data_IF_769333249332
#
_entry.id   IF_769333249332
#
_cell.length_a   1.000
_cell.length_b   1.000
_cell.length_c   1.000
_cell.angle_alpha   90.00
_cell.angle_beta   90.00
_cell.angle_gamma   90.00
#
_symmetry.space_group_name_H-M   'P 1'
#
loop_
_entity.id
_entity.type
_entity.pdbx_description
1 polymer ?
#
# COMPACT_ATOMS: atom_id res chain seq x y z
N UNK A 1 -7.99 17.21 20.04
CA UNK A 1 -7.70 15.78 20.00
C UNK A 1 -6.57 15.12 19.12
N UNK A 2 -7.85 15.01 17.85
CA UNK A 2 -7.51 14.01 16.23
C UNK A 2 -5.89 14.80 16.15
N UNK A 3 -5.78 15.49 15.56
CA UNK A 3 -3.70 16.52 15.94
C UNK A 3 -3.39 16.15 16.55
N UNK A 4 -3.25 15.96 17.61
CA UNK A 4 -2.33 15.67 18.76
C UNK A 4 -1.65 14.24 19.06
N UNK A 5 -3.26 13.03 18.45
CA UNK A 5 -2.92 11.68 18.12
C UNK A 5 -1.96 11.59 17.04
N UNK A 6 -2.28 11.91 15.98
CA UNK A 6 -1.92 12.28 14.95
C UNK A 6 0.01 12.30 15.17
N UNK A 7 0.10 13.41 15.82
CA UNK A 7 1.13 13.79 15.74
C UNK A 7 2.48 12.86 16.89
N UNK A 8 1.65 12.02 17.82
CA UNK A 8 2.08 11.34 18.33
C UNK A 8 2.57 10.12 18.12
N UNK A 9 1.46 9.61 17.07
CA UNK A 9 2.33 8.42 16.32
C UNK A 9 3.17 8.51 15.42
N UNK A 10 3.19 9.97 14.78
CA UNK A 10 3.69 10.61 13.52
C UNK A 10 5.63 10.28 14.52
N UNK A 11 5.62 10.65 15.61
CA UNK A 11 6.18 10.72 16.83
C UNK A 11 6.97 9.43 17.06
N UNK A 12 6.34 8.44 17.55
CA UNK A 12 6.45 7.30 17.39
C UNK A 12 6.77 6.53 16.13
N UNK A 13 7.05 6.78 15.28
CA UNK A 13 7.10 5.72 13.84
C UNK A 13 8.78 6.27 13.93
N UNK A 14 8.63 8.02 14.10
CA UNK A 14 10.31 7.98 13.90
C UNK A 14 11.63 7.81 14.74
N UNK A 15 10.56 7.01 15.57
CA UNK A 15 11.82 6.15 17.15
C UNK A 15 11.54 4.66 16.58
N UNK A 16 11.25 4.05 15.20
CA UNK A 16 11.32 2.54 14.70
C UNK A 16 12.09 2.60 13.90
N UNK A 17 13.42 3.06 13.59
CA UNK A 17 14.22 3.43 12.03
C UNK A 17 13.79 1.91 11.64
N UNK A 18 14.27 0.71 12.56
CA UNK A 18 13.71 -0.87 11.78
C UNK A 18 12.68 -1.18 11.23
N UNK A 19 11.76 -0.27 11.85
CA UNK A 19 10.60 -0.63 11.11
C UNK A 19 10.34 -0.05 9.61
N UNK A 20 10.71 1.67 9.64
CA UNK A 20 11.00 2.16 8.59
C UNK A 20 12.34 1.59 7.51
N UNK A 21 13.07 0.59 7.41
CA UNK A 21 13.77 0.36 7.10
C UNK A 21 13.09 -0.96 6.40
N UNK A 22 13.16 -2.01 7.37
CA UNK A 22 12.22 -2.99 6.74
C UNK A 22 11.49 -3.05 5.91
N UNK A 23 10.35 -2.52 6.18
CA UNK A 23 9.11 -2.11 5.33
C UNK A 23 9.15 -1.49 4.08
N UNK A 24 10.04 -0.95 3.80
CA UNK A 24 10.75 0.13 2.27
C UNK A 24 11.82 -0.62 2.00
N UNK A 25 12.37 -1.55 2.75
CA UNK A 25 13.77 -2.19 2.01
C UNK A 25 13.10 -3.35 1.17
N UNK A 26 12.47 -4.20 1.44
CA UNK A 26 11.87 -5.17 0.89
C UNK A 26 11.58 -4.71 -1.03
N UNK A 27 10.66 -4.18 -0.69
CA UNK A 27 9.82 -3.31 -2.39
C UNK A 27 11.16 -2.74 -3.02
N UNK A 28 12.14 -1.97 -2.02
CA UNK A 28 12.68 -1.23 -2.94
C UNK A 28 14.25 -1.87 -3.52
N UNK A 29 14.71 -2.80 -2.79
CA UNK A 29 15.64 -3.70 -3.23
C UNK A 29 15.11 -4.80 -4.16
N UNK A 30 13.73 -5.26 -4.36
CA UNK A 30 13.15 -6.19 -5.13
C UNK A 30 12.87 -5.27 -6.48
N UNK A 31 12.59 -4.18 -6.74
CA UNK A 31 12.44 -3.18 -7.41
C UNK A 31 13.75 -2.68 -8.60
N UNK A 32 14.85 -2.49 -7.06
CA UNK A 32 16.20 -2.27 -8.04
C UNK A 32 16.77 -3.57 -8.92
N UNK A 33 16.54 -4.74 -8.35
CA UNK A 33 16.62 -5.88 -9.33
C UNK A 33 15.93 -6.60 -10.49
N UNK A 34 14.56 -6.40 -10.41
CA UNK A 34 14.33 -6.16 -11.85
C UNK A 34 14.51 -5.35 -12.37
N UNK A 35 14.37 -3.80 -12.13
CA UNK A 35 15.04 -3.12 -12.73
C UNK A 35 16.41 -3.69 -13.55
N UNK A 36 17.61 -3.88 -12.70
CA UNK A 36 18.66 -4.62 -13.06
C UNK A 36 18.39 -5.94 -14.59
N UNK A 37 17.22 -6.51 -14.21
CA UNK A 37 17.38 -7.50 -15.19
C UNK A 37 16.13 -7.11 -16.18
N UNK A 38 15.50 -6.12 -16.52
CA UNK A 38 14.38 -6.14 -17.36
C UNK A 38 14.23 -4.75 -17.45
N UNK A 39 15.61 -3.65 -17.35
CA UNK A 39 14.71 -2.68 -17.87
C UNK A 39 14.46 -2.48 -19.34
N UNK A 40 15.73 -3.06 -20.00
CA UNK A 40 16.20 -3.06 -21.25
C UNK A 40 14.85 -4.05 -21.96
N UNK A 41 14.15 -4.47 -21.50
CA UNK A 41 13.22 -5.09 -22.25
C UNK A 41 11.70 -4.46 -22.41
N UNK A 42 11.38 -4.42 -23.90
CA UNK A 42 10.59 -3.71 -24.32
C UNK A 42 9.48 -4.76 -24.80
N UNK A 43 8.36 -5.01 -24.56
CA UNK A 43 7.53 -5.90 -25.22
C UNK A 43 6.14 -5.59 -25.09
N UNK A 44 5.15 -6.46 -25.28
CA UNK A 44 4.26 -6.94 -24.88
C UNK A 44 3.75 -7.49 -23.16
N UNK A 45 4.70 -8.50 -22.99
CA UNK A 45 5.09 -8.92 -21.78
C UNK A 45 4.67 -8.06 -20.57
N UNK A 46 4.71 -7.07 -20.69
CA UNK A 46 4.81 -6.11 -19.68
C UNK A 46 3.15 -5.49 -19.63
N UNK A 47 2.23 -5.25 -20.42
CA UNK A 47 1.21 -4.99 -20.45
C UNK A 47 1.20 -3.63 -21.36
N UNK A 48 2.05 -4.07 -22.61
CA UNK A 48 2.32 -2.82 -23.79
C UNK A 48 3.28 -1.73 -23.03
N UNK A 49 3.92 -1.78 -21.74
CA UNK A 49 4.56 -0.69 -20.71
C UNK A 49 5.92 -1.58 -21.34
N UNK A 50 7.36 -0.88 -21.30
CA UNK A 50 8.59 -1.00 -20.98
C UNK A 50 8.69 -1.73 -19.89
N UNK A 51 9.29 -2.67 -19.79
CA UNK A 51 9.24 -3.40 -18.27
C UNK A 51 10.05 -2.35 -17.53
N UNK A 52 10.85 -1.19 -16.77
CA UNK A 52 11.52 -0.55 -16.32
C UNK A 52 10.13 -0.02 -15.42
N UNK A 53 9.54 0.99 -16.31
CA UNK A 53 8.58 1.60 -16.54
C UNK A 53 6.98 0.64 -15.61
N UNK A 54 7.10 -0.59 -15.75
CA UNK A 54 6.02 -1.58 -15.25
C UNK A 54 6.62 -1.69 -13.78
N UNK A 55 8.12 -1.86 -13.73
CA UNK A 55 8.31 -2.53 -12.18
C UNK A 55 8.45 -1.06 -11.86
N UNK A 56 8.34 0.49 -11.75
CA UNK A 56 8.48 1.17 -11.40
C UNK A 56 7.28 1.43 -10.73
N UNK A 57 6.06 1.07 -11.57
CA UNK A 57 4.36 1.78 -10.98
C UNK A 57 4.28 0.35 -10.36
N UNK A 58 4.30 -0.63 -10.54
CA UNK A 58 4.06 -2.16 -9.41
C UNK A 58 4.64 -2.11 -8.70
N UNK A 59 5.73 -1.59 -8.51
CA UNK A 59 6.74 -1.45 -6.88
C UNK A 59 5.98 -0.51 -5.84
N UNK A 60 5.77 0.99 -6.66
CA UNK A 60 4.93 1.85 -5.76
C UNK A 60 3.82 1.18 -5.04
N UNK A 61 2.76 0.73 -5.81
CA UNK A 61 1.61 -0.43 -5.93
C UNK A 61 1.95 -1.30 -4.60
N UNK A 62 3.07 -2.29 -4.81
CA UNK A 62 3.71 -2.74 -3.68
C UNK A 62 4.01 -2.22 -2.11
N UNK A 63 4.68 -1.49 -2.24
CA UNK A 63 5.33 -0.61 -0.95
C UNK A 63 3.71 -0.57 -0.21
N UNK A 64 2.96 -0.01 -0.72
CA UNK A 64 1.38 0.69 0.12
C UNK A 64 1.02 -0.61 0.17
N UNK A 65 1.13 -1.91 -0.96
CA UNK A 65 0.20 -3.23 0.13
C UNK A 65 1.18 -3.75 0.88
N UNK A 66 2.67 -3.79 1.19
CA UNK A 66 3.27 -4.38 2.16
C UNK A 66 2.63 -3.92 3.46
N UNK A 67 2.68 -2.09 3.42
CA UNK A 67 2.17 -1.34 4.43
C UNK A 67 0.86 -1.57 5.02
N UNK A 68 -0.46 -1.91 4.21
CA UNK A 68 -1.45 -1.72 4.51
C UNK A 68 -1.95 -3.63 5.10
N UNK A 69 -1.47 -4.71 4.47
CA UNK A 69 -1.59 -5.60 4.79
C UNK A 69 -0.48 -6.03 6.01
N UNK A 70 0.93 -5.50 6.02
CA UNK A 70 1.57 -6.38 7.00
C UNK A 70 1.57 -5.26 8.17
N UNK A 71 2.03 -4.11 7.62
CA UNK A 71 2.43 -3.17 8.86
C UNK A 71 1.35 -2.58 9.42
N UNK A 72 0.51 -1.94 9.33
CA UNK A 72 -0.86 -1.70 9.89
C UNK A 72 -1.40 -2.18 10.85
N UNK A 73 -1.87 -3.41 10.19
CA UNK A 73 -2.49 -4.29 11.14
C UNK A 73 -1.94 -4.81 12.01
N UNK A 74 -0.41 -5.07 12.04
CA UNK A 74 0.43 -6.11 13.07
C UNK A 74 0.51 -4.88 13.89
N UNK A 75 1.06 -3.64 13.89
CA UNK A 75 1.15 -2.42 14.43
C UNK A 75 -0.53 -2.36 16.08
N UNK A 76 -1.31 -2.36 14.81
CA UNK A 76 -2.77 -2.16 15.44
C UNK A 76 -2.97 -3.63 16.46
N UNK A 77 -3.12 -4.51 15.51
CA UNK A 77 -3.02 -5.78 16.88
C UNK A 77 -2.10 -5.48 18.12
N UNK A 78 -0.60 -5.22 18.20
CA UNK A 78 -0.19 -5.04 19.08
C UNK A 78 -0.16 -4.00 19.79
N UNK A 79 -1.04 -2.53 19.82
CA UNK A 79 -1.65 -2.01 20.97
C UNK A 79 -3.02 -2.48 21.20
N UNK A 80 -3.75 -3.70 20.73
CA UNK A 80 -4.36 -4.63 21.14
C UNK A 80 -4.21 -5.44 22.49
N UNK A 81 -3.03 -6.08 22.49
CA UNK A 81 -2.69 -6.94 23.03
C UNK A 81 -1.45 -6.20 24.10
N UNK A 82 -1.41 -4.69 23.87
CA UNK A 82 -0.58 -4.19 25.15
C UNK A 82 -1.71 -3.35 25.96
N UNK A 83 -2.73 -3.57 25.73
CA UNK A 83 -4.14 -2.62 26.21
C UNK A 83 -4.34 -0.96 25.99
N UNK A 84 -3.08 -0.40 24.86
CA UNK A 84 -3.13 0.58 24.41
C UNK A 84 -4.74 1.36 24.16
N UNK A 85 -5.12 0.59 23.19
CA UNK A 85 -6.69 0.59 22.56
C UNK A 85 -7.63 0.61 24.00
N UNK A 86 -7.72 0.31 25.01
CA UNK A 86 -8.26 0.25 26.01
C UNK A 86 -8.10 1.88 26.59
N UNK A 87 -6.91 2.12 26.74
CA UNK A 87 -6.83 3.12 27.38
C UNK A 87 -7.25 4.41 26.76
N UNK A 88 -6.39 4.28 25.42
CA UNK A 88 -7.02 5.36 24.29
C UNK A 88 -8.83 5.88 24.64
N UNK A 89 -9.34 4.11 24.49
CA UNK A 89 -11.17 4.35 24.69
C UNK A 89 -10.94 5.44 26.44
N UNK A 90 -10.77 4.69 27.17
CA UNK A 90 -10.56 5.47 28.66
C UNK A 90 -10.36 7.10 28.83
N UNK A 91 -9.37 7.30 27.86
CA UNK A 91 -9.21 8.76 27.90
C UNK A 91 -9.81 9.52 26.77
N UNK A 92 -11.54 8.94 26.54
CA UNK A 92 -11.95 9.65 25.15
C UNK A 92 -12.18 9.79 23.77
N UNK A 93 -10.70 9.04 23.27
CA UNK A 93 -10.11 9.35 22.24
C UNK A 93 -11.27 8.58 21.28
N UNK A 94 -11.43 9.30 19.63
CA UNK A 94 -12.75 8.82 19.40
C UNK A 94 -11.63 7.77 18.37
N UNK A 95 -12.66 6.74 17.92
CA UNK A 95 -12.12 5.62 17.00
C UNK A 95 -12.25 6.15 15.73
N UNK A 96 -12.55 7.02 15.48
CA UNK A 96 -12.38 7.87 14.02
C UNK A 96 -10.90 8.67 14.09
N UNK A 97 -10.57 9.20 15.32
CA UNK A 97 -9.21 9.70 15.39
C UNK A 97 -8.07 8.87 15.35
N UNK A 98 -8.16 8.02 15.37
CA UNK A 98 -7.02 6.56 15.86
C UNK A 98 -7.26 6.24 13.85
N UNK A 99 -8.24 5.80 13.34
CA UNK A 99 -8.25 5.95 12.24
C UNK A 99 -7.33 6.54 11.33
N UNK A 100 -7.75 7.99 11.56
CA UNK A 100 -7.20 9.13 10.71
C UNK A 100 -5.56 9.33 11.42
N UNK A 101 -5.09 9.40 12.43
CA UNK A 101 -3.54 8.94 12.47
C UNK A 101 -2.86 7.86 11.86
N UNK A 102 -3.67 6.49 12.03
CA UNK A 102 -3.42 5.39 11.19
C UNK A 102 -2.86 5.86 9.38
N UNK A 103 -3.97 6.50 9.30
CA UNK A 103 -3.74 7.29 7.61
C UNK A 103 -2.76 7.50 7.43
N UNK A 104 -2.51 8.91 8.24
CA UNK A 104 -1.76 9.90 8.33
C UNK A 104 -0.39 9.49 8.48
N UNK A 105 0.30 8.61 9.24
CA UNK A 105 1.21 7.91 9.43
C UNK A 105 1.40 6.87 8.06
N UNK A 106 0.63 6.23 7.49
CA UNK A 106 0.74 5.18 6.61
C UNK A 106 1.05 6.09 5.14
N UNK A 107 0.63 7.00 5.00
CA UNK A 107 0.11 8.69 3.94
C UNK A 107 2.15 9.34 3.55
N UNK A 108 2.27 9.40 5.06
CA UNK A 108 4.01 9.80 5.53
C UNK A 108 4.75 8.60 4.76
N UNK A 109 4.79 7.53 5.39
CA UNK A 109 5.58 6.60 4.65
C UNK A 109 5.29 5.90 3.69
N UNK A 110 4.42 6.41 2.98
CA UNK A 110 4.12 6.21 1.35
C UNK A 110 4.81 6.82 0.64
N UNK A 111 4.39 8.17 0.91
CA UNK A 111 5.06 9.84 0.11
C UNK A 111 6.59 9.01 0.50
N UNK A 112 7.19 8.85 1.45
CA UNK A 112 9.24 8.66 1.47
C UNK A 112 8.99 7.43 0.65
N UNK A 113 8.84 6.51 0.67
CA UNK A 113 8.93 5.36 0.16
C UNK A 113 9.31 5.57 -1.56
N UNK A 114 7.80 6.16 -1.97
CA UNK A 114 7.91 6.50 -3.20
C UNK A 114 8.90 7.35 -3.88
N UNK A 115 9.06 8.19 -2.50
CA UNK A 115 10.09 9.60 -3.25
C UNK A 115 12.09 8.53 -3.29
N UNK A 116 11.79 7.63 -2.08
CA UNK A 116 12.96 6.60 -2.35
C UNK A 116 13.22 5.47 -3.35
N UNK A 117 12.25 5.03 -3.57
CA UNK A 117 12.13 4.25 -5.47
C UNK A 117 12.14 5.50 -6.64
N UNK A 118 11.26 6.19 -6.91
CA UNK A 118 11.92 6.92 -7.66
C UNK A 118 12.82 7.71 -8.01
N UNK A 119 13.80 8.16 -6.70
CA UNK A 119 14.95 9.22 -6.97
C UNK A 119 15.80 7.69 -7.38
N UNK A 120 15.92 6.57 -6.94
CA UNK A 120 16.41 5.34 -7.43
C UNK A 120 16.13 4.68 -8.67
N UNK A 121 15.25 4.57 -9.32
CA UNK A 121 14.72 4.65 -10.58
C UNK A 121 15.14 5.34 -11.57
N UNK A 122 14.85 7.17 -11.49
CA UNK A 122 15.91 8.15 -12.22
C UNK A 122 16.63 7.93 -12.17
N UNK A 123 17.37 8.18 -11.23
CA UNK A 123 19.09 8.15 -10.98
C UNK A 123 20.14 6.93 -11.68
N UNK A 124 19.36 5.14 -11.87
CA UNK A 124 19.90 4.47 -12.44
C UNK A 124 19.55 4.04 -13.71
N UNK A 125 18.03 4.72 -14.15
CA UNK A 125 17.65 4.22 -15.49
C UNK A 125 17.16 5.31 -16.46
N UNK A 126 16.34 5.05 -17.48
CA UNK A 126 16.24 6.35 -18.42
C UNK A 126 14.57 5.86 -18.58
N UNK A 127 14.30 6.86 -17.53
CA UNK A 127 13.02 6.81 -17.54
C UNK A 127 12.21 7.67 -17.66
N UNK A 128 11.13 7.48 -18.89
CA UNK A 128 10.27 8.58 -19.25
C UNK A 128 9.23 8.94 -18.12
N UNK A 129 9.28 9.93 -17.93
CA UNK A 129 7.85 10.12 -16.77
C UNK A 129 6.84 9.95 -17.09
N UNK A 130 5.33 10.15 -16.08
CA UNK A 130 4.49 9.66 -16.28
C UNK A 130 3.70 11.25 -17.27
N UNK A 131 2.86 10.63 -17.98
CA UNK A 131 2.00 11.45 -19.50
C UNK A 131 1.31 12.95 -17.97
N UNK A 132 0.49 12.05 -16.88
CA UNK A 132 -0.22 12.42 -15.92
C UNK A 132 0.17 12.65 -14.75
N UNK A 133 1.26 13.63 -14.21
CA UNK A 133 1.81 13.32 -12.60
C UNK A 133 0.49 13.52 -11.75
N UNK A 134 -0.16 14.24 -11.97
CA UNK A 134 -1.32 14.47 -11.18
C UNK A 134 -2.32 13.05 -11.19
N UNK A 135 -2.64 12.40 -12.18
CA UNK A 135 -3.17 11.14 -12.67
C UNK A 135 -2.68 10.58 -11.54
N UNK A 136 -0.90 10.60 -11.58
CA UNK A 136 -0.54 8.94 -10.66
C UNK A 136 -0.75 9.88 -9.24
N UNK A 137 -0.61 10.99 -8.86
CA UNK A 137 -0.93 11.59 -7.46
C UNK A 137 -2.35 11.43 -6.84
N UNK A 138 -3.39 11.69 -7.45
CA UNK A 138 -4.41 11.27 -7.36
C UNK A 138 -4.91 9.51 -6.84
N UNK A 139 -4.04 8.93 -7.92
CA UNK A 139 -4.60 6.92 -7.93
C UNK A 139 -3.58 6.83 -6.82
N UNK A 140 -2.30 7.03 -6.50
CA UNK A 140 -1.15 6.87 -5.23
C UNK A 140 -1.93 6.53 -4.27
N UNK A 141 -2.63 8.52 -3.90
CA UNK A 141 -3.39 8.87 -2.70
C UNK A 141 -4.45 7.53 -2.55
N UNK A 142 -5.50 7.43 -3.24
CA UNK A 142 -6.58 6.72 -3.65
C UNK A 142 -6.20 4.82 -2.72
N UNK A 143 -4.76 4.49 -3.67
CA UNK A 143 -4.53 3.51 -2.74
C UNK A 143 -4.28 3.79 -1.48
N UNK A 144 -3.44 4.33 -0.85
CA UNK A 144 -2.65 4.90 0.63
C UNK A 144 -4.22 4.93 0.91
N UNK A 145 -4.96 5.42 0.70
CA UNK A 145 -6.26 5.80 1.90
C UNK A 145 -7.30 4.52 1.51
N UNK A 146 -7.07 3.63 1.00
CA UNK A 146 -7.74 2.41 0.67
C UNK A 146 -6.91 0.93 1.52
N UNK A 147 -5.86 1.22 1.52
CA UNK A 147 -4.76 0.38 1.94
C UNK A 147 -4.77 0.87 3.67
N UNK A 148 -4.62 1.79 3.80
CA UNK A 148 -4.80 2.12 5.34
C UNK A 148 -6.24 1.90 6.09
N UNK A 149 -6.57 2.13 5.67
CA UNK A 149 -8.54 1.60 6.00
C UNK A 149 -8.41 0.12 6.32
N UNK A 150 -8.67 -0.71 4.99
CA UNK A 150 -7.89 -1.71 4.99
C UNK A 150 -7.18 -2.70 6.57
N UNK A 151 -5.92 -1.71 6.76
CA UNK A 151 -5.31 -2.21 7.59
C UNK A 151 -5.79 -2.16 9.12
N UNK A 152 -5.99 -1.01 9.29
CA UNK A 152 -6.92 -0.68 10.35
C UNK A 152 -7.97 -1.51 10.64
N UNK A 153 -8.45 -1.63 9.38
CA UNK A 153 -10.02 -2.50 9.84
C UNK A 153 -9.17 -4.43 10.17
N UNK A 154 -8.13 -4.85 9.20
CA UNK A 154 -7.65 -6.23 9.39
C UNK A 154 -7.24 -5.96 11.12
N UNK A 155 -6.51 -4.94 11.27
CA UNK A 155 -5.70 -4.78 12.91
C UNK A 155 -6.70 -4.74 13.98
N UNK A 156 -7.70 -3.99 13.84
CA UNK A 156 -9.14 -4.22 14.33
C UNK A 156 -9.40 -5.54 14.90
N UNK A 157 -9.95 -6.36 14.10
CA UNK A 157 -10.35 -7.28 14.12
C UNK A 157 -9.55 -8.71 14.50
N UNK A 158 -8.12 -8.57 14.03
CA UNK A 158 -7.37 -9.88 14.64
C UNK A 158 -6.49 -9.74 16.13
N UNK A 159 -6.95 -10.33 16.57
CA UNK A 159 -6.63 -10.70 18.56
C UNK A 159 -4.85 -10.66 18.61
N UNK A 160 -3.86 -10.83 17.90
CA UNK A 160 -2.33 -10.85 17.99
C UNK A 160 -1.64 -10.07 16.86
N UNK A 161 -0.47 -9.40 17.50
CA UNK A 161 0.36 -9.12 16.13
C UNK A 161 0.83 -10.26 15.07
N UNK A 162 1.40 -11.30 16.15
CA UNK A 162 2.03 -12.57 15.01
C UNK A 162 0.61 -13.43 14.50
N UNK A 163 0.04 -13.33 14.66
CA UNK A 163 -1.78 -13.70 13.55
C UNK A 163 -1.77 -12.23 12.09
N UNK A 164 -1.66 -11.38 12.49
CA UNK A 164 -2.13 -10.17 11.53
C UNK A 164 -0.54 -10.18 10.76
N UNK A 165 0.81 -10.55 11.12
CA UNK A 165 1.69 -10.93 10.50
C UNK A 165 1.57 -12.10 8.97
N UNK A 166 1.05 -13.00 9.87
CA UNK A 166 0.95 -14.39 9.46
C UNK A 166 -0.05 -14.28 8.08
N UNK A 167 -1.35 -13.47 8.35
CA UNK A 167 -2.05 -13.31 7.38
C UNK A 167 -1.91 -12.64 6.58
N UNK A 168 -1.25 -11.35 7.20
CA UNK A 168 -0.72 -10.48 6.47
C UNK A 168 0.42 -10.73 4.86
N UNK A 169 0.94 -11.78 5.50
CA UNK A 169 1.97 -12.39 4.89
C UNK A 169 1.06 -13.01 3.67
N UNK A 170 0.33 -13.90 3.45
CA UNK A 170 -0.65 -14.15 2.82
C UNK A 170 -1.51 -13.37 1.78
N UNK A 171 -1.63 -12.50 2.45
CA UNK A 171 -2.71 -11.67 1.54
C UNK A 171 -1.69 -10.83 0.62
N UNK A 172 -0.57 -10.27 0.96
CA UNK A 172 1.17 -9.75 0.49
C UNK A 172 1.21 -10.31 -0.86
N UNK A 173 2.05 -11.59 -0.38
CA UNK A 173 2.39 -12.20 -1.55
C UNK A 173 1.37 -13.21 -1.93
N UNK A 174 0.17 -13.06 -1.96
CA UNK A 174 -1.10 -13.69 -2.71
C UNK A 174 -1.56 -12.58 -3.89
N UNK A 175 -0.78 -11.30 -3.29
CA UNK A 175 -1.92 -10.91 -4.47
C UNK A 175 -0.11 -10.17 -4.98
N UNK A 176 1.11 -10.00 -4.44
CA UNK A 176 1.83 -9.64 -5.21
C UNK A 176 2.24 -10.28 -6.43
N UNK A 177 2.33 -11.59 -6.34
CA UNK A 177 2.63 -12.23 -7.78
C UNK A 177 1.46 -12.14 -8.66
N UNK A 178 0.34 -12.06 -8.22
CA UNK A 178 -0.85 -12.04 -9.07
C UNK A 178 -0.68 -10.93 -10.14
N UNK A 179 -0.13 -9.51 -9.50
CA UNK A 179 -0.05 -7.85 -10.31
C UNK A 179 1.44 -7.79 -10.39
N UNK A 180 2.21 -8.97 -10.75
CA UNK A 180 3.41 -8.77 -11.46
C UNK A 180 4.61 -8.12 -10.58
N UNK A 181 4.35 -9.10 -9.04
CA UNK A 181 5.52 -8.49 -8.13
C UNK A 181 6.73 -9.65 -8.80
N UNK A 182 6.98 -10.38 -9.60
CA UNK A 182 7.89 -11.51 -9.36
C UNK A 182 8.20 -11.28 -11.37
N UNK A 183 7.74 -12.11 -12.02
CA UNK A 183 7.44 -12.34 -13.33
C UNK A 183 6.38 -11.30 -14.18
N UNK A 184 7.20 -11.21 -15.60
CA UNK A 184 5.85 -10.28 -16.26
C UNK A 184 4.41 -10.49 -16.43
N UNK A 185 3.36 -9.97 -16.25
CA UNK A 185 2.23 -10.10 -15.92
C UNK A 185 1.31 -11.67 -17.15
N UNK A 186 1.64 -11.20 -18.48
CA UNK A 186 1.62 -11.89 -19.43
C UNK A 186 1.79 -13.60 -19.30
N UNK A 187 2.71 -13.64 -18.58
CA UNK A 187 2.80 -15.37 -18.05
C UNK A 187 1.81 -16.34 -17.27
N UNK A 188 1.01 -15.24 -16.56
CA UNK A 188 -0.07 -15.60 -15.73
C UNK A 188 -1.04 -15.75 -16.95
N UNK A 189 -1.63 -17.68 -16.43
CA UNK A 189 -2.97 -17.48 -16.91
C UNK A 189 -3.79 -16.61 -16.71
N UNK A 190 -4.88 -16.43 -17.93
CA UNK A 190 -6.31 -15.69 -18.12
C UNK A 190 -6.88 -15.79 -16.76
N UNK A 191 -7.31 -16.73 -16.06
CA UNK A 191 -7.86 -16.83 -15.02
C UNK A 191 -7.21 -16.50 -13.66
N UNK A 192 -5.94 -16.32 -13.66
CA UNK A 192 -5.54 -15.76 -13.03
C UNK A 192 -5.17 -13.93 -12.48
N UNK A 193 -4.92 -13.63 -14.10
CA UNK A 193 -4.87 -12.22 -14.52
C UNK A 193 -6.49 -11.48 -14.36
N UNK A 194 -7.39 -12.51 -14.61
CA UNK A 194 -8.28 -11.96 -14.03
C UNK A 194 -8.55 -11.45 -13.02
N UNK A 195 -8.38 -12.60 -12.19
CA UNK A 195 -8.70 -12.43 -10.65
C UNK A 195 -7.83 -11.67 -9.51
N UNK A 196 -6.80 -10.46 -10.26
CA UNK A 196 -5.70 -10.07 -10.14
C UNK A 196 -6.30 -8.65 -10.08
N UNK A 197 -7.49 -8.20 -11.08
CA UNK A 197 -7.93 -6.82 -11.24
C UNK A 197 -9.24 -6.59 -10.66
N UNK A 198 -9.73 -7.94 -10.01
CA UNK A 198 -10.24 -7.69 -8.91
C UNK A 198 -10.01 -6.95 -7.26
N UNK A 199 -8.15 -7.33 -7.18
CA UNK A 199 -8.10 -7.27 -5.63
C UNK A 199 -7.37 -6.09 -5.00
N UNK A 200 -7.83 -5.40 -4.37
CA UNK A 200 -7.71 -3.73 -4.04
C UNK A 200 -5.89 -3.64 -4.93
N UNK A 201 -4.78 -4.70 -4.67
CA UNK A 201 -3.98 -4.47 -4.96
C UNK A 201 -4.00 -3.80 -6.41
N UNK A 202 -4.32 -5.06 -7.53
CA UNK A 202 -4.72 -4.81 -8.86
C UNK A 202 -5.14 -3.79 -9.15
N UNK A 203 -6.04 -3.33 -8.09
CA UNK A 203 -6.97 -2.09 -8.69
C UNK A 203 -5.53 -0.90 -8.33
N UNK A 204 -5.24 -1.36 -7.56
CA UNK A 204 -3.85 0.31 -6.98
C UNK A 204 -2.94 0.42 -8.59
N UNK A 205 -1.98 -1.10 -8.72
CA UNK A 205 -1.64 -0.86 -9.78
C UNK A 205 -1.77 -0.37 -11.21
N UNK A 206 -3.47 -0.57 -11.35
CA UNK A 206 -4.07 -0.57 -12.81
C UNK A 206 -4.11 1.03 -12.44
N UNK A 207 -4.70 1.90 -11.64
CA UNK A 207 -5.22 2.91 -10.98
C UNK A 207 -3.60 3.96 -11.41
N UNK A 208 -2.19 3.40 -10.86
CA UNK A 208 -1.01 4.10 -11.35
C UNK A 208 -0.73 4.22 -12.19
N UNK A 209 -0.80 3.30 -13.10
CA UNK A 209 -0.44 2.70 -14.47
C UNK A 209 -0.75 3.87 -15.31
N UNK A 210 -2.54 3.39 -15.84
CA UNK A 210 -2.98 4.53 -16.74
C UNK A 210 -2.68 6.04 -17.08
N UNK A 211 -2.32 6.61 -15.84
CA UNK A 211 -1.57 8.19 -15.96
C UNK A 211 -0.49 8.13 -16.21
N UNK A 212 0.12 7.14 -16.08
CA UNK A 212 1.80 6.88 -16.46
C UNK A 212 1.77 6.67 -18.01
N UNK A 213 0.81 5.76 -18.37
CA UNK A 213 1.23 5.69 -20.32
C UNK A 213 -0.12 6.17 -20.53
N UNK A 214 -0.13 7.39 -20.56
CA UNK A 214 -1.81 8.08 -21.62
C UNK A 214 -3.12 8.00 -21.50
N UNK A 215 -3.17 6.74 -20.89
CA UNK A 215 -5.09 6.33 -20.18
C UNK A 215 -5.56 6.80 -19.68
N UNK A 216 -4.88 8.16 -19.15
CA UNK A 216 -5.68 8.92 -18.19
C UNK A 216 -6.24 8.43 -16.86
N UNK A 217 -7.12 8.91 -16.03
CA UNK A 217 -7.43 8.04 -15.09
C UNK A 217 -8.65 6.92 -15.30
N UNK A 218 -7.87 6.03 -14.79
CA UNK A 218 -8.78 4.60 -14.46
C UNK A 218 -10.02 4.54 -13.29
N UNK A 219 -10.81 4.89 -13.68
CA UNK A 219 -12.24 5.22 -12.65
C UNK A 219 -12.95 3.88 -12.24
N UNK A 220 -12.51 3.04 -12.84
CA UNK A 220 -13.32 1.78 -12.38
C UNK A 220 -12.28 1.18 -11.24
N UNK A 221 -11.12 0.99 -11.31
CA UNK A 221 -10.02 1.08 -10.45
C UNK A 221 -9.82 2.16 -8.75
N UNK A 222 -10.10 3.58 -9.07
CA UNK A 222 -10.39 4.54 -8.46
C UNK A 222 -11.77 4.02 -7.50
N UNK A 223 -12.81 4.04 -8.58
CA UNK A 223 -13.83 3.78 -7.98
C UNK A 223 -14.05 2.49 -6.79
N UNK A 224 -13.18 1.37 -7.15
CA UNK A 224 -12.73 0.20 -6.51
C UNK A 224 -12.18 0.34 -5.22
N UNK A 225 -11.05 1.59 -5.20
CA UNK A 225 -10.36 1.75 -4.01
C UNK A 225 -11.12 2.54 -3.27
N UNK A 226 -11.71 3.37 -3.86
CA UNK A 226 -13.00 4.24 -3.06
C UNK A 226 -13.81 3.54 -2.03
N UNK A 227 -14.38 2.02 -2.97
CA UNK A 227 -15.18 1.97 -2.11
C UNK A 227 -14.46 0.86 -1.02
N UNK A 228 -13.27 0.62 -1.41
CA UNK A 228 -12.72 -0.26 0.00
C UNK A 228 -12.06 0.46 1.20
N UNK A 229 -11.76 1.86 0.93
CA UNK A 229 -11.49 2.44 1.55
C UNK A 229 -12.55 3.10 2.64
N UNK A 230 -13.84 3.18 1.77
CA UNK A 230 -15.21 3.61 2.73
C UNK A 230 -15.79 2.04 3.39
N UNK A 231 -16.03 1.52 3.12
CA UNK A 231 -16.09 -0.60 3.85
C UNK A 231 -14.98 -0.21 4.80
N UNK A 232 -13.95 -0.88 4.33
CA UNK A 232 -12.65 -0.65 5.16
C UNK A 232 -13.17 0.23 6.88
N UNK A 233 -12.69 1.40 6.55
CA UNK A 233 -13.18 3.11 7.49
C UNK A 233 -14.38 2.25 8.42
N UNK A 234 -15.89 2.17 7.38
CA UNK A 234 -16.75 2.16 8.27
C UNK A 234 -16.58 0.53 9.12
N UNK A 235 -16.13 -0.33 8.81
CA UNK A 235 -15.95 -1.60 9.84
C UNK A 235 -15.58 -1.19 10.34
N UNK A 236 -14.06 -0.78 10.52
CA UNK A 236 -13.06 -0.79 11.15
C UNK A 236 -13.39 0.22 12.50
N UNK A 237 -14.53 1.67 12.51
CA UNK A 237 -14.56 2.53 13.75
C UNK A 237 -15.90 1.69 14.16
N UNK A 238 -16.67 0.41 13.53
CA UNK A 238 -18.11 0.04 13.96
C UNK A 238 -16.74 -0.95 15.10
N UNK A 239 -15.77 -1.45 14.58
CA UNK A 239 -15.05 -2.60 15.40
C UNK A 239 -14.69 -2.27 16.58
N UNK A 240 -14.01 -1.18 16.03
CA UNK A 240 -13.15 -0.21 17.27
C UNK A 240 -13.92 0.42 18.52
N UNK A 241 -15.42 0.78 18.42
CA UNK A 241 -16.18 1.37 19.02
C UNK A 241 -16.47 -0.13 20.30
N UNK A 242 -16.17 -0.94 19.63
CA UNK A 242 -16.87 -2.56 20.52
C UNK A 242 -15.71 -2.55 21.25
N UNK A 243 -14.68 -2.30 21.15
CA UNK A 243 -13.35 -3.62 22.19
C UNK A 243 -12.52 -2.11 23.09
#
# INVERSE_FOLDING_TARGET
MTAGLVWTEIKLLAREPLVLVVSLLFPLLLMALLLVSFSDDDGTAYLGLGGATFYVTAYLSAAVAAMGFMGTPTHLASYRSSGVLRRFRAAGIRSSALLLAQIAVMAILAVVGAALMLSLAYAGWDLTGPESAVGVVVSFGAGVLAFAALGVFLGSVIGSARAAQGLGLLLFFGTFFLVGGGPPPDILPDALSTAAGWTPTGMLVDAIQSPWIGDGYNVTALLGLGATAVIASVLAIARLARI
#
